data_IF_438703939495
#
_entry.id   IF_438703939495
#
_cell.length_a   1.000
_cell.length_b   1.000
_cell.length_c   1.000
_cell.angle_alpha   90.00
_cell.angle_beta   90.00
_cell.angle_gamma   90.00
#
_symmetry.space_group_name_H-M   'P 1'
#
loop_
_entity.id
_entity.type
_entity.pdbx_description
1 polymer ?
#
# COMPACT_ATOMS: atom_id res chain seq x y z
N UNK A 1 19.28 -16.36 20.97
CA UNK A 1 19.04 -15.48 20.08
C UNK A 1 17.87 -15.58 19.08
N UNK A 2 17.42 -16.81 18.66
CA UNK A 2 15.86 -17.22 17.58
C UNK A 2 14.58 -16.58 18.61
N UNK A 3 14.74 -16.69 19.83
CA UNK A 3 12.91 -16.30 20.69
C UNK A 3 12.93 -15.21 20.55
N UNK A 4 13.76 -14.29 20.67
CA UNK A 4 13.98 -12.82 20.39
C UNK A 4 13.59 -11.78 19.31
N UNK A 5 13.86 -12.80 18.25
CA UNK A 5 13.80 -12.70 16.54
C UNK A 5 12.22 -12.63 16.62
N UNK A 6 12.18 -14.20 17.24
CA UNK A 6 10.20 -14.63 16.92
C UNK A 6 9.71 -13.66 17.93
N UNK A 7 9.95 -13.64 18.80
CA UNK A 7 8.71 -12.43 19.97
C UNK A 7 8.75 -11.10 19.04
N UNK A 8 9.39 -10.52 18.45
CA UNK A 8 9.82 -9.41 18.04
C UNK A 8 8.63 -9.30 16.73
N UNK A 9 8.93 -10.59 16.16
CA UNK A 9 8.52 -10.79 14.76
C UNK A 9 6.77 -10.68 14.85
N UNK A 10 6.50 -10.90 16.09
CA UNK A 10 4.88 -11.60 16.47
C UNK A 10 4.53 -9.94 16.61
N UNK A 11 5.19 -9.66 17.27
CA UNK A 11 4.67 -8.22 17.81
C UNK A 11 4.07 -6.79 17.13
N UNK A 12 5.20 -6.81 15.81
CA UNK A 12 5.17 -5.86 14.55
C UNK A 12 3.79 -6.68 13.70
N UNK A 13 3.83 -8.28 14.12
CA UNK A 13 2.83 -8.77 12.96
C UNK A 13 1.28 -7.91 13.90
N UNK A 14 1.36 -8.04 14.93
CA UNK A 14 -0.10 -7.78 16.14
C UNK A 14 -0.33 -6.42 15.60
N UNK A 15 0.76 -5.79 15.60
CA UNK A 15 0.87 -4.35 15.57
C UNK A 15 0.11 -3.57 14.30
N UNK A 16 0.69 -4.40 12.90
CA UNK A 16 0.27 -4.16 11.74
C UNK A 16 -1.05 -4.42 11.40
N UNK A 17 -1.07 -5.82 12.29
CA UNK A 17 -2.97 -6.07 11.74
C UNK A 17 -3.57 -5.10 12.73
N UNK A 18 -3.36 -4.75 13.75
CA UNK A 18 -4.23 -3.83 14.65
C UNK A 18 -4.39 -2.29 13.48
N UNK A 19 -3.04 -1.89 13.01
CA UNK A 19 -3.03 -0.72 12.60
C UNK A 19 -3.94 -0.53 11.29
N UNK A 20 -4.23 -1.72 10.60
CA UNK A 20 -5.67 -1.73 8.93
C UNK A 20 -6.81 -1.49 10.32
N UNK A 21 -6.94 -2.39 11.02
CA UNK A 21 -8.31 -1.82 11.76
C UNK A 21 -8.73 0.08 12.01
N UNK A 22 -7.71 0.49 12.07
CA UNK A 22 -7.68 2.04 12.52
C UNK A 22 -8.23 2.89 11.51
N UNK A 23 -8.63 3.96 12.10
CA UNK A 23 -8.84 4.94 10.85
C UNK A 23 -8.07 5.99 11.27
N UNK A 24 -7.29 5.85 10.14
CA UNK A 24 -6.16 6.98 9.63
C UNK A 24 -6.38 7.44 8.46
N UNK A 25 -5.58 9.08 9.59
CA UNK A 25 -5.49 10.16 8.07
C UNK A 25 -5.27 9.86 6.29
N UNK A 26 -5.39 9.76 5.62
CA UNK A 26 -5.33 9.91 4.10
C UNK A 26 -3.67 10.84 3.97
N UNK A 27 -2.94 10.48 3.81
CA UNK A 27 -1.67 10.66 3.09
C UNK A 27 -1.81 10.72 1.05
N UNK A 28 -1.44 12.06 0.84
CA UNK A 28 -1.20 12.04 -0.67
C UNK A 28 0.13 10.91 -1.01
N UNK A 29 1.10 11.18 -0.33
CA UNK A 29 2.23 10.33 -0.48
C UNK A 29 1.89 8.66 -0.75
N UNK A 30 0.86 8.15 0.14
CA UNK A 30 0.67 7.29 0.58
C UNK A 30 -0.77 6.39 -1.01
N UNK A 31 -0.82 7.61 -1.36
CA UNK A 31 -2.06 7.31 -2.22
C UNK A 31 -1.46 7.62 -3.52
N UNK A 32 -0.06 8.46 -4.18
CA UNK A 32 0.19 8.90 -5.49
C UNK A 32 1.85 8.52 -5.49
N UNK A 33 2.56 8.51 -3.94
CA UNK A 33 3.86 8.54 -4.34
C UNK A 33 4.27 6.98 -4.38
N UNK A 34 3.58 6.12 -3.80
CA UNK A 34 4.11 4.59 -3.63
C UNK A 34 3.97 3.88 -4.76
N UNK A 35 2.10 3.96 -5.55
CA UNK A 35 2.31 3.54 -6.68
C UNK A 35 2.94 3.74 -7.84
N UNK A 36 2.92 5.00 -7.82
CA UNK A 36 3.80 5.59 -8.88
C UNK A 36 5.32 5.15 -8.74
N UNK A 37 5.99 4.83 -7.64
CA UNK A 37 7.56 4.02 -7.17
C UNK A 37 7.53 3.17 -7.44
N UNK A 38 6.63 2.24 -7.21
CA UNK A 38 6.51 1.05 -7.55
C UNK A 38 6.29 0.36 -9.14
N UNK A 39 5.69 1.27 -9.83
CA UNK A 39 5.43 1.61 -11.26
C UNK A 39 6.70 1.84 -12.08
N UNK A 40 7.49 2.64 -11.83
CA UNK A 40 8.87 3.41 -11.94
C UNK A 40 9.93 1.96 -11.73
N UNK A 41 10.18 1.15 -10.47
CA UNK A 41 10.67 0.67 -10.18
C UNK A 41 10.93 -0.58 -11.46
N UNK A 42 9.25 -1.45 -11.32
CA UNK A 42 8.78 -1.95 -12.29
C UNK A 42 9.27 -2.40 -13.84
N UNK A 43 8.95 -0.76 -14.22
CA UNK A 43 9.34 -0.66 -16.07
C UNK A 43 11.04 -0.09 -16.18
N UNK A 44 11.87 0.20 -15.27
CA UNK A 44 13.27 0.11 -14.96
C UNK A 44 13.58 -1.11 -14.94
N UNK A 45 13.55 -2.23 -13.94
CA UNK A 45 14.02 -3.31 -14.01
C UNK A 45 13.23 -4.38 -14.38
N UNK A 46 11.64 -4.70 -15.36
CA UNK A 46 11.73 -5.46 -16.28
C UNK A 46 12.35 -6.30 -17.26
N UNK A 47 12.71 -7.04 -16.88
CA UNK A 47 13.43 -8.17 -18.11
C UNK A 47 12.59 -9.35 -18.35
N UNK A 48 12.43 -9.10 -19.37
CA UNK A 48 11.77 -10.74 -19.96
C UNK A 48 12.75 -11.48 -20.79
N UNK A 49 13.29 -12.84 -20.03
CA UNK A 49 14.08 -13.36 -20.90
C UNK A 49 14.07 -14.43 -21.92
N UNK A 50 13.15 -15.13 -21.46
CA UNK A 50 12.50 -16.33 -21.87
C UNK A 50 10.74 -16.66 -21.92
N UNK A 51 10.08 -17.43 -22.51
CA UNK A 51 8.63 -17.86 -22.93
C UNK A 51 8.12 -17.82 -21.19
N UNK A 52 9.00 -18.29 -20.00
CA UNK A 52 8.46 -18.66 -18.84
C UNK A 52 8.29 -17.10 -18.06
N UNK A 53 9.07 -16.36 -18.76
CA UNK A 53 9.30 -14.67 -17.82
C UNK A 53 7.95 -13.97 -18.11
N UNK A 54 7.44 -14.30 -19.33
CA UNK A 54 6.38 -13.93 -20.23
C UNK A 54 5.57 -14.12 -20.00
N UNK A 55 5.26 -15.63 -19.02
CA UNK A 55 3.94 -16.64 -18.74
C UNK A 55 3.93 -15.66 -17.14
N UNK A 56 4.90 -15.78 -16.33
CA UNK A 56 5.00 -15.14 -15.00
C UNK A 56 4.41 -13.80 -15.31
N UNK A 57 5.04 -12.84 -15.78
CA UNK A 57 4.34 -11.40 -16.02
C UNK A 57 3.10 -11.57 -16.08
N UNK A 58 1.85 -12.19 -17.18
CA UNK A 58 0.83 -12.17 -17.10
C UNK A 58 -0.05 -12.90 -16.22
N UNK A 59 0.68 -13.67 -15.34
CA UNK A 59 0.07 -14.61 -14.18
C UNK A 59 0.21 -13.71 -13.11
N UNK A 60 1.39 -12.56 -12.54
CA UNK A 60 1.71 -12.01 -11.54
C UNK A 60 0.28 -10.49 -11.78
N UNK A 61 0.53 -10.41 -13.05
CA UNK A 61 -0.45 -8.96 -13.84
C UNK A 61 -1.83 -9.57 -12.96
N UNK A 62 -2.67 -10.65 -13.50
CA UNK A 62 -3.75 -10.47 -13.32
C UNK A 62 -3.90 -11.23 -11.73
N UNK A 63 -2.96 -11.85 -11.05
CA UNK A 63 -3.28 -12.38 -9.53
C UNK A 63 -3.60 -10.56 -8.56
N UNK A 64 -2.31 -9.79 -9.27
CA UNK A 64 -2.14 -8.56 -8.36
C UNK A 64 -3.39 -7.84 -8.75
N UNK A 65 -4.05 -7.96 -9.99
CA UNK A 65 -5.17 -6.61 -10.29
C UNK A 65 -6.49 -7.75 -9.35
N UNK A 66 -6.15 -8.83 -8.95
CA UNK A 66 -7.52 -9.42 -8.34
C UNK A 66 -7.47 -9.39 -6.94
N UNK A 67 -6.41 -9.24 -6.60
CA UNK A 67 -6.09 -9.29 -4.77
C UNK A 67 -6.05 -7.75 -4.47
N UNK A 68 -5.37 -7.05 -5.61
CA UNK A 68 -5.60 -5.32 -5.48
C UNK A 68 -7.29 -4.97 -5.35
N UNK A 69 -8.06 -5.53 -6.09
CA UNK A 69 -9.73 -5.51 -6.03
C UNK A 69 -9.78 -6.02 -4.83
N UNK A 70 -9.67 -7.02 -4.57
CA UNK A 70 -10.14 -8.12 -3.06
C UNK A 70 -10.34 -6.95 -2.06
N UNK A 71 -9.06 -6.67 -1.55
CA UNK A 71 -8.22 -5.32 -1.04
C UNK A 71 -9.25 -4.17 -0.68
N UNK A 72 -10.15 -3.78 -1.66
CA UNK A 72 -11.28 -2.97 -1.34
C UNK A 72 -12.62 -3.06 -1.07
N UNK A 73 -12.64 -4.42 -0.71
CA UNK A 73 -13.98 -4.77 -0.06
C UNK A 73 -14.64 -4.01 1.00
N UNK A 74 -13.57 -4.15 1.98
CA UNK A 74 -14.27 -4.04 3.35
C UNK A 74 -13.57 -2.81 3.66
N UNK A 75 -13.06 -1.98 2.56
CA UNK A 75 -12.52 -0.38 2.43
C UNK A 75 -13.82 0.57 3.50
N UNK A 76 -13.38 1.60 4.50
CA UNK A 76 -14.06 2.63 4.75
C UNK A 76 -13.64 3.36 4.68
N UNK A 77 -14.06 4.87 4.28
CA UNK A 77 -13.62 6.56 4.37
C UNK A 77 -14.69 7.36 5.59
N UNK A 78 -13.80 8.10 5.99
CA UNK A 78 -14.84 8.95 7.04
C UNK A 78 -13.89 10.42 6.40
N UNK A 79 -14.99 11.69 6.37
CA UNK A 79 -14.88 12.90 5.94
C UNK A 79 -14.64 13.63 7.52
N UNK A 80 -13.86 14.39 7.95
CA UNK A 80 -13.50 15.40 8.97
C UNK A 80 -13.01 16.52 8.59
N UNK A 81 -13.85 17.93 8.78
CA UNK A 81 -13.60 18.62 8.74
C UNK A 81 -12.30 19.43 9.86
N UNK A 82 -10.99 19.59 9.61
CA UNK A 82 -10.22 19.56 10.19
C UNK A 82 -9.36 21.28 10.28
N UNK A 83 -9.37 22.23 11.16
CA UNK A 83 -9.02 23.28 10.76
C UNK A 83 -7.62 23.24 10.98
N UNK A 84 -7.06 23.87 9.62
CA UNK A 84 -5.80 24.42 9.21
C UNK A 84 -4.92 25.00 10.37
N UNK A 85 -3.49 25.59 9.94
CA UNK A 85 -2.69 25.54 10.36
C UNK A 85 -3.06 27.69 10.01
N UNK A 86 -3.52 27.46 8.92
CA UNK A 86 -3.61 29.00 8.07
C UNK A 86 -5.27 29.74 8.68
N UNK A 87 -4.72 30.75 9.15
CA UNK A 87 -5.71 31.68 9.29
C UNK A 87 -5.75 32.75 8.68
N UNK A 88 -7.19 32.84 8.28
CA UNK A 88 -7.54 34.10 7.36
C UNK A 88 -8.03 35.13 7.71
N UNK A 89 -7.44 36.31 7.65
CA UNK A 89 -7.89 37.77 8.43
C UNK A 89 -9.07 38.51 7.39
N UNK A 90 -10.10 38.45 7.15
CA UNK A 90 -10.39 39.23 6.45
C UNK A 90 -11.52 39.98 7.83
N UNK A 91 -12.01 41.39 7.64
CA UNK A 91 -12.49 42.47 8.37
C UNK A 91 -11.79 42.18 9.38
N UNK A 92 -10.85 42.37 10.47
CA UNK A 92 -10.43 42.16 11.63
C UNK A 92 -10.97 41.09 12.44
N UNK A 93 -11.31 39.93 11.82
CA UNK A 93 -11.58 38.90 12.28
C UNK A 93 -10.70 37.47 11.88
N UNK A 94 -10.23 36.85 12.60
CA UNK A 94 -9.25 35.57 12.58
C UNK A 94 -10.69 34.27 12.22
N UNK A 95 -10.33 33.89 11.56
CA UNK A 95 -11.45 32.63 10.98
C UNK A 95 -10.56 31.39 10.00
N UNK A 96 -10.15 30.54 11.22
CA UNK A 96 -9.24 28.89 10.79
C UNK A 96 -10.36 28.38 9.24
N UNK A 97 -8.95 28.37 8.20
CA UNK A 97 -9.55 27.47 6.97
C UNK A 97 -9.33 26.45 7.53
N UNK A 98 -10.81 25.70 6.97
CA UNK A 98 -11.03 24.18 7.53
C UNK A 98 -10.57 23.21 6.57
N UNK A 99 -9.65 22.27 6.34
CA UNK A 99 -9.18 21.51 5.54
C UNK A 99 -9.84 20.15 5.62
N UNK A 100 -10.42 19.42 4.52
CA UNK A 100 -11.30 18.15 4.39
C UNK A 100 -10.39 17.29 4.53
N UNK A 101 -9.95 16.12 5.68
CA UNK A 101 -9.48 15.55 6.08
C UNK A 101 -9.75 14.09 5.57
N UNK A 102 -9.51 13.74 4.78
CA UNK A 102 -10.06 12.13 4.57
C UNK A 102 -9.42 10.90 5.77
N UNK A 103 -10.34 10.14 6.45
CA UNK A 103 -9.91 9.13 7.50
C UNK A 103 -9.96 7.83 6.56
N UNK A 104 -9.00 6.79 6.33
CA UNK A 104 -9.89 5.29 5.77
C UNK A 104 -9.41 4.56 6.73
N UNK A 105 -9.64 3.42 6.21
CA UNK A 105 -9.57 2.06 7.38
C UNK A 105 -9.72 0.81 6.40
N UNK A 106 -8.64 -0.28 6.43
CA UNK A 106 -9.11 -1.32 5.33
C UNK A 106 -8.97 -2.23 5.41
N UNK A 107 -9.16 -2.21 6.51
CA UNK A 107 -10.46 -3.83 7.15
C UNK A 107 -9.54 -4.85 7.03
N UNK A 108 -10.80 -6.32 7.03
CA UNK A 108 -10.04 -7.76 7.08
C UNK A 108 -9.76 -8.14 5.87
N UNK A 109 -10.46 -7.52 4.33
CA UNK A 109 -10.22 -8.39 2.94
C UNK A 109 -8.96 -7.35 2.77
N UNK A 110 -8.17 -6.20 3.30
CA UNK A 110 -6.95 -5.67 2.87
C UNK A 110 -5.83 -6.68 3.46
N UNK A 111 -6.13 -7.02 4.90
CA UNK A 111 -5.52 -8.00 5.45
C UNK A 111 -5.27 -9.34 4.51
N UNK A 112 -6.13 -9.81 4.11
CA UNK A 112 -6.79 -11.05 3.87
C UNK A 112 -5.73 -10.59 2.46
N UNK A 113 -5.78 -9.41 1.17
CA UNK A 113 -5.10 -9.40 0.04
C UNK A 113 -3.09 -9.44 0.66
N UNK A 114 -3.25 -8.62 1.23
CA UNK A 114 -2.28 -8.63 2.44
C UNK A 114 -1.39 -10.07 2.45
N UNK A 115 -2.44 -10.68 2.94
CA UNK A 115 -1.57 -12.61 2.95
C UNK A 115 -1.53 -12.42 1.77
N UNK A 116 -1.94 -12.50 1.18
CA UNK A 116 -2.41 -13.54 -0.63
C UNK A 116 -0.83 -12.58 -1.31
N UNK A 117 -0.29 -11.72 -1.00
CA UNK A 117 0.51 -10.87 -1.71
C UNK A 117 1.69 -11.55 -1.34
N UNK A 118 1.97 -11.81 -0.01
CA UNK A 118 3.02 -12.70 0.20
C UNK A 118 2.87 -13.91 -0.42
N UNK A 119 1.74 -14.76 -0.14
CA UNK A 119 2.00 -15.87 -0.38
C UNK A 119 2.15 -16.22 -2.18
N UNK A 120 1.68 -15.28 -2.92
CA UNK A 120 1.70 -14.76 -3.91
C UNK A 120 3.71 -15.17 -4.44
N UNK A 121 4.04 -13.82 -3.38
CA UNK A 121 5.74 -13.58 -3.42
C UNK A 121 6.33 -14.87 -2.62
N UNK A 122 6.45 -16.14 -2.06
CA UNK A 122 6.98 -16.97 -1.65
C UNK A 122 6.87 -18.25 -2.72
N UNK A 123 5.74 -18.03 -3.22
CA UNK A 123 5.57 -18.89 -4.30
C UNK A 123 6.50 -19.10 -5.65
N UNK A 124 5.94 -17.56 -6.23
CA UNK A 124 6.76 -17.13 -7.08
C UNK A 124 8.82 -17.60 -6.95
N UNK A 125 8.73 -16.81 -5.71
CA UNK A 125 10.33 -16.85 -5.31
C UNK A 125 10.49 -18.38 -5.09
N UNK A 126 10.31 -19.41 -4.48
CA UNK A 126 10.29 -21.23 -4.49
C UNK A 126 10.25 -21.38 -5.95
N UNK A 127 9.53 -21.31 -7.19
CA UNK A 127 9.47 -21.73 -8.17
C UNK A 127 10.51 -20.41 -9.17
N UNK A 128 11.03 -19.84 -8.79
CA UNK A 128 12.23 -18.97 -9.57
C UNK A 128 13.54 -19.32 -8.88
N UNK A 129 13.81 -20.17 -7.54
CA UNK A 129 14.83 -20.47 -6.64
C UNK A 129 15.25 -18.87 -6.34
N UNK A 130 14.90 -18.17 -5.79
CA UNK A 130 15.36 -16.61 -5.86
C UNK A 130 15.33 -16.58 -3.65
N UNK A 131 14.04 -17.58 -3.49
CA UNK A 131 14.12 -17.79 -2.06
C UNK A 131 13.47 -19.18 -1.71
N UNK A 132 14.34 -19.39 -0.15
CA UNK A 132 14.23 -20.53 0.32
C UNK A 132 13.37 -20.85 1.57
N UNK A 133 13.22 -21.91 1.80
CA UNK A 133 12.29 -22.03 2.88
C UNK A 133 12.34 -21.42 3.99
N UNK A 134 13.92 -21.65 4.43
CA UNK A 134 14.21 -21.21 5.52
C UNK A 134 13.99 -19.55 5.73
N UNK A 135 14.62 -19.29 4.63
CA UNK A 135 13.94 -17.47 4.86
C UNK A 135 12.66 -16.63 4.92
N UNK A 136 11.58 -17.95 4.43
CA UNK A 136 10.43 -17.50 4.37
C UNK A 136 9.90 -16.04 5.98
N UNK A 137 10.37 -16.54 7.36
CA UNK A 137 10.35 -16.14 8.58
C UNK A 137 11.30 -14.70 8.34
N UNK A 138 11.97 -14.71 7.38
CA UNK A 138 12.54 -13.72 7.26
C UNK A 138 12.00 -12.84 6.38
N UNK A 139 11.91 -12.70 5.34
CA UNK A 139 11.05 -12.65 4.37
C UNK A 139 9.36 -11.29 4.74
N UNK A 140 9.01 -12.83 5.75
CA UNK A 140 7.46 -12.01 6.32
C UNK A 140 7.92 -11.01 6.97
N UNK A 141 9.06 -10.83 7.84
CA UNK A 141 9.25 -9.49 9.43
C UNK A 141 9.74 -8.87 7.89
N UNK A 142 10.59 -8.36 6.77
CA UNK A 142 10.69 -7.80 6.29
C UNK A 142 9.62 -6.96 5.18
N UNK A 143 8.98 -7.85 5.13
CA UNK A 143 7.53 -7.26 4.15
C UNK A 143 6.48 -6.55 5.14
N UNK A 144 6.41 -6.85 6.48
CA UNK A 144 5.83 -5.78 7.20
C UNK A 144 6.40 -4.47 7.32
N UNK A 145 8.17 -4.54 7.26
CA UNK A 145 8.50 -3.57 7.78
C UNK A 145 8.66 -2.70 6.57
N UNK A 146 8.37 -3.01 5.45
CA UNK A 146 8.43 -2.14 4.29
C UNK A 146 7.16 -1.94 3.93
N UNK A 147 6.10 -2.27 4.37
CA UNK A 147 4.50 -1.67 4.64
C UNK A 147 4.57 -0.47 5.38
N UNK A 148 4.93 -1.09 6.99
CA UNK A 148 4.85 -0.15 7.91
C UNK A 148 5.55 1.27 7.81
N UNK A 149 6.63 0.90 6.95
CA UNK A 149 7.89 1.91 6.72
C UNK A 149 8.74 1.69 5.22
N UNK A 150 8.08 2.82 4.36
CA UNK A 150 8.37 2.63 3.01
C UNK A 150 9.96 2.71 2.74
N UNK A 151 10.52 3.68 3.65
CA UNK A 151 12.22 3.59 3.40
C UNK A 151 12.63 2.50 3.25
N UNK A 152 12.18 1.38 3.62
CA UNK A 152 12.76 -0.28 3.68
C UNK A 152 12.40 -0.34 2.01
N UNK A 153 11.87 -0.25 1.20
CA UNK A 153 11.63 -0.63 -0.21
C UNK A 153 12.56 0.47 -0.63
N UNK A 154 12.98 1.48 -0.42
CA UNK A 154 14.25 1.60 -1.59
C UNK A 154 15.75 0.89 -0.93
N UNK A 155 15.77 0.04 0.17
CA UNK A 155 17.41 -0.64 -0.30
C UNK A 155 17.82 -1.91 -0.34
N UNK A 156 16.97 -2.59 -1.38
CA UNK A 156 17.02 -4.11 -1.71
C UNK A 156 16.81 -3.41 -3.34
N UNK A 157 17.54 -4.60 -3.98
CA UNK A 157 17.72 -4.96 -5.36
C UNK A 157 16.69 -6.10 -5.37
N UNK A 158 15.36 -5.65 -5.89
CA UNK A 158 13.73 -6.74 -5.53
C UNK A 158 13.86 -7.42 -7.11
N UNK A 159 13.31 -8.21 -7.36
CA UNK A 159 13.09 -9.10 -8.54
C UNK A 159 12.00 -8.03 -9.14
N UNK A 160 12.34 -8.21 -10.43
CA UNK A 160 10.89 -7.50 -11.65
C UNK A 160 9.43 -8.04 -10.64
N UNK A 161 9.57 -8.89 -10.12
CA UNK A 161 7.92 -9.70 -10.45
C UNK A 161 7.32 -8.89 -9.26
N UNK A 162 8.60 -8.64 -8.08
CA UNK A 162 8.04 -8.39 -7.06
C UNK A 162 7.69 -6.84 -7.33
N UNK A 163 8.04 -5.60 -7.98
CA UNK A 163 7.49 -4.49 -8.38
C UNK A 163 6.51 -4.65 -9.25
N UNK A 164 6.46 -5.68 -9.66
CA UNK A 164 5.07 -5.52 -10.51
C UNK A 164 3.90 -6.50 -9.56
N UNK A 165 4.04 -6.95 -8.85
CA UNK A 165 2.93 -7.35 -7.50
C UNK A 165 2.99 -5.80 -7.09
N UNK A 166 3.89 -5.80 -6.23
CA UNK A 166 3.75 -4.14 -5.89
C UNK A 166 2.92 -3.27 -6.65
N UNK A 167 3.35 -3.18 -7.82
CA UNK A 167 2.74 -1.69 -8.77
C UNK A 167 1.44 -1.86 -9.12
N UNK A 168 1.20 -3.30 -9.63
CA UNK A 168 -0.06 -3.27 -9.82
C UNK A 168 -1.47 -3.86 -8.87
N UNK A 169 -0.68 -4.42 -7.67
CA UNK A 169 -1.95 -4.28 -6.97
C UNK A 169 -2.13 -3.31 -5.71
N UNK A 170 -1.49 -2.05 -6.16
CA UNK A 170 -1.49 -0.75 -5.38
C UNK A 170 -2.34 0.19 -6.44
N UNK A 171 -2.32 0.22 -7.34
CA UNK A 171 -2.23 0.61 -8.49
C UNK A 171 -4.07 0.46 -9.03
N UNK A 172 -4.44 -0.90 -8.87
CA UNK A 172 -5.72 -1.93 -8.61
C UNK A 172 -6.47 -1.55 -7.63
N UNK A 173 -6.05 -1.60 -6.67
CA UNK A 173 -6.78 -1.11 -5.26
C UNK A 173 -7.09 0.48 -5.43
N UNK A 174 -6.32 1.45 -5.57
CA UNK A 174 -6.39 2.69 -5.91
C UNK A 174 -7.75 3.45 -7.19
N UNK A 175 -7.19 2.68 -8.15
CA UNK A 175 -8.14 3.10 -9.49
C UNK A 175 -9.69 2.62 -8.84
N UNK A 176 -10.07 1.57 -8.15
CA UNK A 176 -11.18 0.96 -7.77
C UNK A 176 -11.53 1.91 -6.81
N UNK A 177 -10.80 2.35 -6.05
CA UNK A 177 -11.31 3.12 -4.73
C UNK A 177 -12.11 4.40 -5.33
N UNK A 178 -10.97 4.71 -6.29
CA UNK A 178 -10.93 6.31 -6.65
C UNK A 178 -12.63 5.90 -7.83
N UNK A 179 -12.97 5.46 -8.63
CA UNK A 179 -13.92 5.21 -9.19
C UNK A 179 -15.15 5.00 -8.53
N UNK A 180 -15.21 3.77 -6.82
CA UNK A 180 -16.07 3.51 -6.22
C UNK A 180 -16.52 4.97 -5.44
N UNK A 181 -15.51 5.31 -4.97
CA UNK A 181 -15.78 6.30 -3.60
C UNK A 181 -15.57 7.86 -4.39
N UNK A 182 -17.20 8.90 -4.24
CA UNK A 182 -17.27 9.88 -4.76
C UNK A 182 -16.45 10.66 -3.87
N UNK A 183 -15.85 10.50 -2.46
CA UNK A 183 -15.43 11.54 -1.40
C UNK A 183 -13.88 11.56 -1.32
N UNK A 184 -13.34 10.23 -2.02
CA UNK A 184 -11.90 10.18 -2.49
C UNK A 184 -11.44 11.01 -3.63
N UNK A 185 -12.61 11.04 -4.73
CA UNK A 185 -12.24 11.51 -5.79
C UNK A 185 -12.55 13.56 -5.72
N UNK A 186 -12.86 13.71 -4.79
CA UNK A 186 -13.56 15.09 -4.33
C UNK A 186 -12.50 15.40 -3.49
N UNK A 187 -12.14 14.69 -2.28
CA UNK A 187 -10.60 14.98 -1.62
C UNK A 187 -9.43 15.48 -2.33
N UNK A 188 -9.25 14.71 -3.48
CA UNK A 188 -8.12 14.95 -4.30
C UNK A 188 -8.08 16.20 -5.50
N UNK A 189 -9.27 16.66 -5.80
CA UNK A 189 -9.71 18.01 -6.35
C UNK A 189 -10.08 19.06 -5.44
N UNK A 190 -10.16 18.89 -4.53
CA UNK A 190 -10.53 20.22 -3.49
C UNK A 190 -9.66 21.12 -2.77
N UNK A 191 -9.28 22.23 -3.93
CA UNK A 191 -8.75 23.69 -3.15
C UNK A 191 -8.89 24.06 -2.23
N UNK A 192 -8.09 24.39 -1.15
CA UNK A 192 -8.61 24.82 -0.21
C UNK A 192 -9.88 25.70 -0.22
N UNK A 193 -11.15 26.09 0.12
CA UNK A 193 -12.41 26.77 0.53
C UNK A 193 -11.64 27.73 1.45
N UNK A 194 -11.52 29.65 1.50
CA UNK A 194 -11.75 29.68 2.19
C UNK A 194 -13.25 30.25 2.45
N UNK A 195 -14.12 29.88 3.93
CA UNK A 195 -15.57 30.35 4.34
C UNK A 195 -15.67 31.86 4.33
#
# INVERSE_FOLDING_TARGET
MHLGLTIGTLIITVYFIKKQFEFEKVSKVRYYMIPAFGAFQFVTNVSIKNAFDATLLVIVFVMSCLIGWYQTRDFAIKVHDEPTKYIVKENHQESPIYERALYSRGGRSYIVGWIAIFILQIVIGLVTHTVSLDEVSHEWTAEILKDLLIFFRFNHDEYWWIWEIFAVSNLSYYLILKNTNNQMRDAFKSEPKAS
#
